data_IF_488171161878
#
_entry.id   IF_488171161878
#
_cell.length_a   1.000
_cell.length_b   1.000
_cell.length_c   1.000
_cell.angle_alpha   90.00
_cell.angle_beta   90.00
_cell.angle_gamma   90.00
#
_symmetry.space_group_name_H-M   'P 1'
#
loop_
_entity.id
_entity.type
_entity.pdbx_description
1 polymer ?
#
# COMPACT_ATOMS: atom_id res chain seq x y z
N UNK A 1 -85.46 20.21 -12.35
CA UNK A 1 -85.32 19.85 -13.67
C UNK A 1 -83.72 20.53 -13.96
N UNK A 2 -82.75 19.82 -15.12
CA UNK A 2 -81.98 19.78 -15.96
C UNK A 2 -80.85 20.19 -15.54
N UNK A 3 -79.96 18.83 -16.40
CA UNK A 3 -78.64 19.32 -16.27
C UNK A 3 -77.88 19.75 -17.05
N UNK A 4 -76.89 20.73 -16.63
CA UNK A 4 -76.02 20.72 -17.81
C UNK A 4 -74.18 21.08 -17.84
N UNK A 5 -73.48 19.71 -18.48
CA UNK A 5 -71.92 20.36 -17.67
C UNK A 5 -71.13 20.92 -19.21
N UNK A 6 -70.18 21.00 -18.66
CA UNK A 6 -69.04 21.40 -19.37
C UNK A 6 -68.30 22.74 -19.71
N UNK A 7 -66.98 22.96 -19.13
CA UNK A 7 -65.71 23.37 -19.70
C UNK A 7 -64.02 23.32 -18.86
N UNK A 8 -63.53 23.30 -19.43
CA UNK A 8 -61.96 22.78 -18.85
C UNK A 8 -61.44 24.17 -18.61
N UNK A 9 -60.44 24.41 -17.81
CA UNK A 9 -59.02 25.30 -17.86
C UNK A 9 -58.14 25.49 -16.87
N UNK A 10 -57.50 25.26 -16.38
CA UNK A 10 -56.58 26.03 -15.57
C UNK A 10 -55.05 26.01 -16.63
N UNK A 11 -54.48 26.71 -17.42
CA UNK A 11 -52.90 27.31 -17.63
C UNK A 11 -52.26 27.74 -16.51
N UNK A 12 -50.99 27.36 -16.25
CA UNK A 12 -50.04 28.27 -15.60
C UNK A 12 -49.76 27.78 -14.61
N UNK A 13 -49.02 27.30 -14.02
CA UNK A 13 -47.83 26.93 -14.36
C UNK A 13 -46.97 27.88 -12.48
N UNK A 14 -46.57 27.23 -11.48
CA UNK A 14 -45.15 27.50 -11.39
C UNK A 14 -44.99 26.07 -9.78
N UNK A 15 -43.66 25.58 -10.79
CA UNK A 15 -43.50 24.37 -9.53
C UNK A 15 -42.34 25.25 -8.29
N UNK A 16 -42.29 24.81 -7.76
CA UNK A 16 -41.01 24.86 -6.50
C UNK A 16 -40.57 23.37 -6.00
N UNK A 17 -39.51 22.83 -7.13
CA UNK A 17 -38.74 21.68 -6.61
C UNK A 17 -37.93 22.38 -5.70
N UNK A 18 -37.79 22.23 -4.62
CA UNK A 18 -36.81 22.16 -3.57
C UNK A 18 -35.53 21.49 -3.60
N UNK A 19 -34.94 21.45 -4.42
CA UNK A 19 -33.85 20.05 -4.59
C UNK A 19 -32.67 20.47 -3.54
N UNK A 20 -32.59 19.55 -2.48
CA UNK A 20 -31.93 19.85 -1.12
C UNK A 20 -30.48 19.19 -2.00
N UNK A 21 -29.43 20.27 -2.25
CA UNK A 21 -28.09 19.76 -2.99
C UNK A 21 -27.29 19.68 -1.58
N UNK A 22 -26.93 18.24 -1.38
CA UNK A 22 -26.07 18.02 -0.40
C UNK A 22 -24.65 18.31 -0.77
N UNK A 23 -23.60 19.32 -0.29
CA UNK A 23 -22.52 19.13 -0.16
C UNK A 23 -21.78 18.78 -0.31
N UNK A 24 -21.30 17.44 -1.68
CA UNK A 24 -20.49 16.86 -1.73
C UNK A 24 -18.99 17.50 -1.62
N UNK A 25 -18.37 17.85 -0.86
CA UNK A 25 -16.98 18.45 -0.62
C UNK A 25 -16.33 17.70 -1.95
N UNK A 26 -15.55 18.27 -2.80
CA UNK A 26 -14.87 17.55 -3.32
C UNK A 26 -13.52 17.32 -2.61
N UNK A 27 -12.92 15.84 -2.52
CA UNK A 27 -11.34 15.18 -1.79
C UNK A 27 -10.85 16.03 -2.77
N UNK A 28 -9.83 16.77 -2.00
CA UNK A 28 -8.75 17.71 -2.79
C UNK A 28 -8.09 16.11 -3.64
N UNK A 29 -7.92 16.17 -4.91
CA UNK A 29 -7.46 15.15 -6.03
C UNK A 29 -5.35 16.03 -5.24
N UNK A 30 -4.98 15.36 -4.27
CA UNK A 30 -3.58 15.28 -4.05
C UNK A 30 -3.18 15.48 -5.37
N UNK A 31 -2.44 16.50 -5.96
CA UNK A 31 -1.98 16.94 -7.10
C UNK A 31 -0.37 15.89 -6.71
N UNK A 32 0.23 15.63 -8.09
CA UNK A 32 1.63 14.82 -7.49
C UNK A 32 2.68 15.86 -7.05
N UNK A 33 2.50 17.16 -6.35
CA UNK A 33 3.10 18.16 -5.88
C UNK A 33 3.83 17.70 -5.17
N UNK A 34 5.08 18.09 -4.64
CA UNK A 34 5.57 17.89 -3.64
C UNK A 34 5.15 18.59 -2.27
N UNK A 35 4.96 17.72 -0.99
CA UNK A 35 4.24 18.01 -0.13
C UNK A 35 5.23 17.82 1.40
N UNK A 36 6.74 17.44 1.13
CA UNK A 36 7.51 17.73 1.67
C UNK A 36 8.48 19.12 1.85
N UNK A 37 8.75 19.64 2.86
CA UNK A 37 9.94 21.02 2.92
C UNK A 37 10.56 20.98 3.96
N UNK A 38 11.71 21.83 3.73
CA UNK A 38 12.96 21.70 4.55
C UNK A 38 12.73 23.21 5.92
N UNK A 39 12.56 23.27 6.71
CA UNK A 39 12.12 24.71 7.22
C UNK A 39 13.45 24.70 8.96
N UNK A 40 13.33 25.45 8.99
CA UNK A 40 14.89 26.31 10.38
C UNK A 40 13.61 26.81 11.59
N UNK A 41 14.02 26.50 12.78
CA UNK A 41 13.50 27.12 13.79
C UNK A 41 14.30 26.75 14.49
N UNK A 42 14.65 27.77 15.51
CA UNK A 42 15.58 28.16 16.58
C UNK A 42 16.94 27.38 16.08
N UNK A 43 17.89 27.65 15.05
CA UNK A 43 18.73 27.03 14.70
C UNK A 43 18.72 25.86 14.17
N UNK A 44 17.78 25.03 14.44
CA UNK A 44 17.49 23.32 14.31
C UNK A 44 16.90 23.74 13.03
N UNK A 45 17.26 22.65 11.61
CA UNK A 45 16.58 21.81 10.74
C UNK A 45 15.36 20.71 11.22
N UNK A 46 14.63 21.11 10.23
CA UNK A 46 13.13 20.06 10.62
C UNK A 46 12.10 19.85 8.98
N UNK A 47 11.88 18.50 9.10
CA UNK A 47 11.45 17.87 7.52
C UNK A 47 9.85 18.23 8.13
N UNK A 48 9.08 18.87 7.50
CA UNK A 48 7.60 18.98 7.12
C UNK A 48 6.93 18.36 6.42
N UNK A 49 6.57 17.28 6.79
CA UNK A 49 5.53 16.68 5.73
C UNK A 49 4.02 16.27 6.07
N UNK A 50 3.51 17.33 4.91
CA UNK A 50 1.96 18.13 5.06
C UNK A 50 1.31 17.13 4.22
N UNK A 51 2.04 15.97 3.57
CA UNK A 51 1.10 14.51 2.88
C UNK A 51 0.41 13.74 3.90
N UNK A 52 -0.31 13.29 3.55
CA UNK A 52 -1.56 12.68 4.12
C UNK A 52 -0.95 11.48 4.27
N UNK A 53 0.43 10.79 3.72
CA UNK A 53 1.17 9.65 3.74
C UNK A 53 2.36 9.62 4.07
N UNK A 54 3.12 8.83 4.78
CA UNK A 54 4.59 8.72 4.77
C UNK A 54 5.30 9.07 3.65
N UNK A 55 6.19 9.72 3.31
CA UNK A 55 7.31 9.95 2.67
C UNK A 55 8.73 9.38 2.95
N UNK A 56 9.27 9.20 2.44
CA UNK A 56 10.67 8.81 1.96
C UNK A 56 11.56 10.15 1.23
N UNK A 57 12.08 10.93 2.19
CA UNK A 57 13.29 12.31 1.68
C UNK A 57 14.07 12.32 1.71
N UNK A 58 15.12 12.36 0.73
CA UNK A 58 16.36 12.51 0.63
C UNK A 58 16.64 13.85 0.99
N UNK A 59 17.62 14.22 1.76
CA UNK A 59 18.15 15.77 2.06
C UNK A 59 20.16 15.88 1.69
N UNK A 60 19.72 16.84 0.53
CA UNK A 60 21.42 17.06 0.59
C UNK A 60 21.95 18.47 1.56
N UNK A 61 22.87 18.52 1.98
CA UNK A 61 23.17 19.59 3.03
C UNK A 61 24.69 19.72 1.90
N UNK A 62 24.52 20.97 1.82
CA UNK A 62 26.09 21.48 1.60
C UNK A 62 26.49 22.15 2.52
N UNK A 63 27.78 22.17 3.13
CA UNK A 63 28.70 23.17 3.61
C UNK A 63 29.59 24.05 3.13
N UNK A 64 29.71 25.40 3.34
CA UNK A 64 30.84 26.07 2.93
C UNK A 64 31.94 25.25 2.74
N UNK A 65 32.82 25.26 2.24
CA UNK A 65 34.10 24.70 1.85
C UNK A 65 34.64 23.41 1.73
N UNK A 66 33.47 22.82 1.82
CA UNK A 66 33.57 21.59 1.51
C UNK A 66 32.41 21.23 0.43
N UNK A 67 33.55 20.32 -0.83
CA UNK A 67 33.34 19.87 -2.43
C UNK A 67 32.03 19.03 -2.42
N UNK A 68 32.04 18.17 -1.01
CA UNK A 68 31.39 17.25 -1.30
C UNK A 68 30.19 17.10 -0.44
N UNK A 69 28.81 16.89 -1.19
CA UNK A 69 27.81 17.53 -0.40
C UNK A 69 26.99 16.08 1.07
N UNK A 70 26.96 16.35 1.59
CA UNK A 70 26.02 14.89 2.66
C UNK A 70 24.85 14.69 2.63
N UNK A 71 24.08 13.70 1.56
CA UNK A 71 23.29 13.07 1.23
C UNK A 71 22.60 12.37 2.76
N UNK A 72 21.27 12.49 3.21
CA UNK A 72 20.77 11.37 4.04
C UNK A 72 19.05 11.27 3.72
N UNK A 73 18.54 9.80 3.72
CA UNK A 73 17.51 9.78 3.82
C UNK A 73 16.59 9.31 4.59
N UNK A 74 15.29 9.89 5.07
CA UNK A 74 14.33 10.24 5.99
C UNK A 74 13.06 9.48 6.06
N UNK A 75 12.65 9.02 6.78
CA UNK A 75 11.04 8.31 6.80
C UNK A 75 10.33 8.91 7.84
N UNK A 76 9.65 10.27 6.85
CA UNK A 76 8.61 11.47 7.63
C UNK A 76 7.24 10.50 7.52
N UNK A 77 6.92 10.65 8.66
CA UNK A 77 5.25 10.43 8.67
C UNK A 77 3.99 11.18 8.32
N UNK A 78 3.24 10.81 8.19
CA UNK A 78 2.06 11.96 7.47
C UNK A 78 1.75 12.46 8.68
N UNK A 79 1.63 14.01 7.66
CA UNK A 79 1.57 15.24 8.94
C UNK A 79 2.00 15.53 10.05
N UNK A 80 3.59 15.50 10.01
CA UNK A 80 4.28 15.58 11.15
C UNK A 80 5.64 16.05 10.65
N UNK A 81 6.67 17.25 11.79
CA UNK A 81 7.38 17.39 12.21
C UNK A 81 8.76 16.56 12.24
N UNK A 82 10.01 16.75 11.41
CA UNK A 82 11.19 15.76 11.64
C UNK A 82 12.13 16.55 12.27
N UNK A 83 12.69 16.12 13.00
CA UNK A 83 14.05 16.95 13.37
C UNK A 83 15.52 16.21 12.84
N UNK A 84 15.85 17.33 11.80
CA UNK A 84 16.91 16.54 11.15
C UNK A 84 18.31 16.55 11.94
N UNK A 85 19.31 15.81 12.33
CA UNK A 85 20.20 15.61 12.96
C UNK A 85 21.57 16.56 12.43
N UNK A 86 21.28 17.63 11.47
CA UNK A 86 22.41 18.36 10.80
C UNK A 86 23.08 19.44 11.84
N UNK A 87 24.03 19.02 12.63
CA UNK A 87 24.78 19.73 13.17
C UNK A 87 25.59 21.14 12.47
N UNK A 88 25.45 22.31 12.91
CA UNK A 88 26.56 23.34 12.20
C UNK A 88 25.88 24.26 10.91
N UNK A 89 27.00 24.89 10.37
CA UNK A 89 26.24 25.55 9.26
C UNK A 89 26.35 24.87 8.03
N UNK A 90 25.17 25.48 7.15
CA UNK A 90 24.84 24.69 5.69
C UNK A 90 23.44 25.12 4.87
N UNK A 91 23.45 24.17 4.02
CA UNK A 91 21.80 24.68 3.37
C UNK A 91 21.46 23.18 3.10
N UNK A 92 20.32 23.14 3.38
CA UNK A 92 20.02 21.91 3.49
C UNK A 92 18.86 21.51 2.12
N UNK A 93 18.53 20.77 0.83
CA UNK A 93 17.44 20.85 -0.04
C UNK A 93 17.20 19.41 0.03
N UNK A 94 15.68 19.40 -0.32
CA UNK A 94 15.18 17.85 -0.69
C UNK A 94 15.52 17.49 -2.06
N UNK A 95 16.36 16.37 -2.01
CA UNK A 95 16.58 16.20 -3.62
C UNK A 95 15.65 15.26 -3.91
N UNK A 96 14.94 14.05 -3.45
CA UNK A 96 13.70 13.56 -3.69
C UNK A 96 13.08 13.10 -2.78
N UNK A 97 11.97 13.12 -3.34
CA UNK A 97 10.68 12.74 -2.38
C UNK A 97 9.94 11.23 -2.79
N UNK A 98 9.19 10.21 -2.65
CA UNK A 98 9.03 9.23 -2.51
C UNK A 98 8.19 8.94 -1.47
N UNK A 99 6.80 8.25 -1.67
CA UNK A 99 5.92 7.45 -0.50
C UNK A 99 6.77 6.41 0.15
N UNK A 100 6.38 6.44 1.12
CA UNK A 100 7.06 5.01 2.00
C UNK A 100 6.39 3.79 1.46
N UNK A 101 7.68 2.73 2.03
CA UNK A 101 6.51 1.34 0.88
C UNK A 101 5.96 1.54 1.69
N UNK A 102 4.69 0.75 0.73
CA UNK A 102 3.78 0.25 1.05
C UNK A 102 2.27 1.23 0.81
N UNK A 103 2.75 2.56 0.60
CA UNK A 103 1.55 3.50 0.50
C UNK A 103 1.03 4.10 -0.92
N UNK A 104 0.01 4.52 -1.17
CA UNK A 104 -0.17 4.57 -2.68
C UNK A 104 0.22 6.14 -2.79
N UNK A 105 1.22 5.43 -4.41
CA UNK A 105 2.38 6.05 -4.86
C UNK A 105 4.01 5.52 -4.71
N UNK A 106 4.29 5.02 -3.64
CA UNK A 106 5.36 4.06 -3.89
C UNK A 106 5.95 3.56 -4.52
N UNK A 107 7.25 3.60 -4.83
CA UNK A 107 8.00 2.76 -5.46
C UNK A 107 7.80 1.41 -4.89
N UNK A 108 7.34 0.03 -5.49
CA UNK A 108 7.19 -1.33 -4.69
C UNK A 108 8.61 -1.47 -5.07
N UNK A 109 9.20 -2.02 -4.04
CA UNK A 109 10.94 -2.63 -4.70
C UNK A 109 10.30 -3.85 -4.92
N UNK A 110 10.43 -4.39 -6.49
CA UNK A 110 10.19 -5.31 -7.42
C UNK A 110 10.73 -6.60 -7.02
N UNK A 111 12.02 -6.43 -6.66
CA UNK A 111 13.16 -7.36 -5.60
C UNK A 111 12.74 -8.01 -4.36
N UNK A 112 11.61 -6.78 -3.72
CA UNK A 112 11.61 -7.75 -2.28
C UNK A 112 10.23 -8.71 -2.58
N UNK A 113 10.60 -9.95 -1.94
CA UNK A 113 9.58 -11.11 -2.26
C UNK A 113 8.30 -10.73 -1.15
N UNK A 114 7.91 -10.03 -0.53
CA UNK A 114 6.94 -9.62 0.11
C UNK A 114 5.91 -8.48 -0.84
N UNK A 115 6.53 -7.63 -2.05
CA UNK A 115 6.01 -6.65 -2.83
C UNK A 115 5.37 -7.19 -4.14
N UNK A 116 5.80 -8.77 -4.29
CA UNK A 116 5.34 -9.50 -5.34
C UNK A 116 3.64 -9.95 -4.80
N UNK A 117 3.70 -10.34 -3.52
CA UNK A 117 2.64 -10.85 -2.48
C UNK A 117 1.03 -9.99 -2.96
N UNK A 118 1.36 -8.59 -3.46
CA UNK A 118 0.21 -8.13 -3.33
C UNK A 118 -0.27 -7.45 -5.19
N UNK A 119 0.19 -8.05 -6.19
CA UNK A 119 -0.41 -7.66 -7.03
C UNK A 119 -0.58 -9.02 -7.95
N UNK A 120 -0.24 -9.99 -7.41
CA UNK A 120 -1.15 -11.25 -7.33
C UNK A 120 -1.86 -11.37 -6.86
N UNK A 121 -3.66 -12.09 -7.16
CA UNK A 121 -4.21 -12.28 -6.60
C UNK A 121 -3.76 -13.85 -5.83
N UNK A 122 -3.13 -13.88 -4.99
CA UNK A 122 -2.50 -15.15 -4.43
C UNK A 122 -3.80 -16.48 -3.74
N UNK A 123 -3.59 -16.95 -5.15
CA UNK A 123 -4.75 -17.92 -4.61
C UNK A 123 -4.89 -19.33 -3.53
N UNK A 124 -2.68 -19.33 -3.48
CA UNK A 124 -2.47 -19.93 -2.16
C UNK A 124 -2.36 -19.40 -1.25
N UNK A 125 -2.45 -19.70 -0.07
CA UNK A 125 -1.59 -19.36 1.29
C UNK A 125 -1.10 -20.58 2.43
N UNK A 126 -0.37 -20.42 2.72
CA UNK A 126 0.09 -20.92 3.81
C UNK A 126 -0.71 -20.50 5.49
N UNK A 127 -1.06 -21.51 5.88
CA UNK A 127 -1.53 -21.42 7.49
C UNK A 127 -1.02 -22.79 8.41
N UNK A 128 -1.56 -22.08 9.55
CA UNK A 128 -1.38 -23.02 10.66
C UNK A 128 -3.02 -23.56 10.96
N UNK A 129 -3.14 -24.75 10.99
CA UNK A 129 -4.26 -24.97 11.34
C UNK A 129 -4.70 -25.31 13.20
N UNK A 130 -5.88 -25.40 13.87
CA UNK A 130 -6.29 -25.53 14.83
C UNK A 130 -5.30 -26.53 15.52
N UNK A 131 -4.87 -27.52 15.13
CA UNK A 131 -4.00 -28.52 15.66
C UNK A 131 -2.66 -28.03 15.51
N UNK A 132 -2.21 -27.33 14.72
CA UNK A 132 -0.61 -26.16 14.79
C UNK A 132 0.23 -27.01 13.74
N UNK A 133 -0.79 -27.81 12.52
CA UNK A 133 0.14 -28.53 11.47
C UNK A 133 -0.22 -27.19 10.48
N UNK A 134 0.87 -27.35 9.46
CA UNK A 134 1.19 -26.50 8.51
C UNK A 134 0.20 -26.74 7.92
N UNK A 135 -0.38 -26.35 6.84
CA UNK A 135 -1.26 -26.40 5.39
C UNK A 135 -1.36 -25.24 4.61
N UNK A 136 -1.13 -26.08 3.39
CA UNK A 136 -1.56 -24.61 1.99
C UNK A 136 -3.22 -25.17 1.76
N UNK A 137 -3.49 -23.92 1.52
CA UNK A 137 -5.64 -23.34 1.18
C UNK A 137 -5.25 -23.10 -0.23
N UNK A 138 -5.81 -23.25 -0.99
CA UNK A 138 -6.20 -22.81 -1.96
C UNK A 138 -7.75 -22.43 -2.06
N UNK A 139 -7.61 -20.91 -1.75
CA UNK A 139 -8.95 -19.92 -2.31
C UNK A 139 -9.41 -19.79 -3.23
N UNK A 140 -8.96 -20.19 -4.31
CA UNK A 140 -9.35 -20.06 -5.62
C UNK A 140 -10.42 -21.25 -6.21
N UNK A 141 -11.46 -20.89 -7.44
CA UNK A 141 -12.11 -21.99 -7.78
C UNK A 141 -11.37 -22.68 -8.63
N UNK A 142 -10.20 -22.79 -8.90
CA UNK A 142 -9.73 -23.33 -9.72
C UNK A 142 -8.44 -24.01 -9.44
N UNK A 143 -7.69 -24.49 -10.62
CA UNK A 143 -6.51 -25.86 -10.01
C UNK A 143 -4.95 -24.76 -9.37
N UNK A 144 -4.22 -25.12 -8.43
CA UNK A 144 -3.23 -24.36 -8.55
C UNK A 144 -1.91 -25.43 -7.98
N UNK A 145 -1.24 -24.99 -9.12
CA UNK A 145 0.40 -25.70 -8.45
C UNK A 145 1.33 -24.68 -7.37
N UNK A 146 1.20 -24.96 -6.48
CA UNK A 146 1.98 -24.41 -5.29
C UNK A 146 3.51 -24.63 -4.90
N UNK A 147 4.50 -24.06 -4.73
CA UNK A 147 5.79 -24.23 -4.83
C UNK A 147 6.22 -23.41 -3.03
N UNK A 148 6.86 -24.14 -1.90
CA UNK A 148 7.48 -24.15 -0.97
C UNK A 148 8.63 -24.28 -1.34
N UNK A 149 9.85 -23.53 0.15
CA UNK A 149 10.50 -23.81 0.76
C UNK A 149 10.69 -24.55 1.82
N UNK A 150 11.51 -25.47 2.04
CA UNK A 150 11.34 -26.01 3.57
C UNK A 150 12.93 -25.42 3.95
N UNK A 151 13.25 -25.05 5.46
CA UNK A 151 14.08 -24.74 6.53
C UNK A 151 14.60 -25.39 7.52
N UNK A 152 15.73 -25.62 7.83
CA UNK A 152 16.07 -26.42 8.74
C UNK A 152 16.29 -25.58 9.88
N UNK A 153 16.47 -25.67 11.41
CA UNK A 153 16.93 -24.92 12.56
C UNK A 153 17.73 -24.05 11.99
N UNK A 154 17.76 -22.98 12.03
CA UNK A 154 19.15 -21.45 11.86
C UNK A 154 18.92 -21.64 10.22
N UNK A 155 17.95 -21.51 9.80
CA UNK A 155 17.39 -20.76 8.51
C UNK A 155 17.90 -21.39 7.51
N UNK A 156 18.74 -22.44 7.25
CA UNK A 156 19.13 -23.15 5.83
C UNK A 156 18.53 -24.10 5.29
N UNK A 157 18.27 -23.35 4.05
CA UNK A 157 17.20 -23.88 3.04
C UNK A 157 17.36 -25.64 2.80
N UNK A 158 16.32 -26.40 3.14
CA UNK A 158 16.06 -27.88 2.40
C UNK A 158 15.65 -27.75 1.06
N UNK A 159 15.41 -27.40 0.13
CA UNK A 159 15.32 -27.24 -1.37
C UNK A 159 13.48 -26.81 -1.14
N UNK A 160 12.79 -27.17 -2.47
CA UNK A 160 11.92 -26.81 -2.67
C UNK A 160 10.65 -27.76 -2.81
N UNK A 161 9.88 -27.68 -3.00
CA UNK A 161 8.35 -28.57 -3.04
C UNK A 161 7.18 -28.03 -3.42
N UNK A 162 6.68 -28.76 -4.66
CA UNK A 162 5.72 -27.99 -5.15
C UNK A 162 4.24 -29.61 -5.09
N UNK A 163 3.22 -28.71 -4.97
CA UNK A 163 1.60 -29.16 -4.64
C UNK A 163 0.68 -28.96 -5.42
N UNK A 164 0.18 -30.15 -6.02
CA UNK A 164 -0.83 -29.95 -7.06
C UNK A 164 -1.69 -29.75 -6.34
N UNK A 165 -3.27 -28.47 -6.24
CA UNK A 165 -3.50 -28.34 -5.17
C UNK A 165 -5.56 -28.45 -6.14
N UNK A 166 -6.48 -28.72 -5.85
CA UNK A 166 -7.52 -28.83 -6.62
C UNK A 166 -8.43 -27.43 -6.33
N UNK A 167 -9.28 -27.26 -6.73
CA UNK A 167 -10.27 -25.85 -6.22
C UNK A 167 -10.67 -26.11 -4.60
N UNK A 168 -10.65 -24.71 -4.11
CA UNK A 168 -10.93 -24.70 -2.93
C UNK A 168 -10.86 -25.41 -2.12
N UNK A 169 -9.11 -26.36 -1.90
CA UNK A 169 -8.47 -27.15 -1.25
C UNK A 169 -7.80 -27.00 0.15
N UNK A 170 -7.75 -27.67 0.80
CA UNK A 170 -6.52 -27.52 2.14
C UNK A 170 -5.27 -28.79 1.83
N UNK A 171 -4.07 -29.05 1.68
CA UNK A 171 -3.15 -29.44 1.39
C UNK A 171 -2.37 -29.52 3.29
N UNK A 172 -2.41 -30.71 3.57
CA UNK A 172 -1.34 -30.50 5.07
C UNK A 172 0.38 -30.53 4.38
N UNK A 173 0.94 -30.03 4.86
CA UNK A 173 2.39 -30.50 4.91
C UNK A 173 3.17 -31.07 5.55
N UNK A 174 3.38 -32.12 5.86
CA UNK A 174 4.46 -32.85 6.52
C UNK A 174 5.92 -32.16 6.65
N UNK A 175 6.26 -32.14 8.19
CA UNK A 175 7.46 -30.98 8.43
C UNK A 175 8.35 -31.43 8.06
N UNK A 176 9.12 -33.19 7.35
CA UNK A 176 10.20 -33.73 6.90
C UNK A 176 11.12 -33.43 7.77
N UNK A 177 11.25 -32.88 8.58
CA UNK A 177 12.51 -32.53 9.69
C UNK A 177 13.20 -31.02 9.24
N UNK A 178 11.98 -29.83 8.99
CA UNK A 178 12.09 -28.87 8.71
C UNK A 178 11.44 -28.09 9.92
N UNK A 179 11.69 -26.91 10.67
CA UNK A 179 11.44 -25.98 11.13
C UNK A 179 10.36 -24.95 10.79
N UNK A 180 10.69 -24.90 9.65
CA UNK A 180 9.56 -23.77 8.98
C UNK A 180 9.13 -24.04 7.60
N UNK A 181 8.38 -23.80 6.97
CA UNK A 181 8.17 -23.13 5.41
C UNK A 181 7.99 -22.15 4.63
N UNK A 182 8.51 -21.78 4.06
CA UNK A 182 7.81 -20.46 3.10
C UNK A 182 7.42 -20.77 1.85
N UNK A 183 6.06 -20.27 1.49
CA UNK A 183 5.46 -19.68 0.19
C UNK A 183 6.45 -19.39 -1.19
N UNK A 184 6.33 -19.77 -1.93
CA UNK A 184 7.53 -19.30 -3.27
C UNK A 184 6.36 -18.57 -4.19
N UNK A 185 5.41 -19.25 -4.82
CA UNK A 185 4.22 -19.07 -5.42
C UNK A 185 3.85 -19.90 -6.02
N UNK A 186 2.58 -19.60 -6.92
CA UNK A 186 1.37 -20.55 -7.31
C UNK A 186 1.34 -20.23 -9.01
N UNK A 187 0.82 -21.19 -9.61
CA UNK A 187 0.63 -21.06 -10.98
C UNK A 187 -0.89 -21.78 -11.28
N UNK A 188 -1.71 -21.59 -11.99
CA UNK A 188 -2.80 -22.41 -12.79
C UNK A 188 -2.24 -23.91 -12.51
N UNK A 189 -2.98 -24.69 -12.97
CA UNK A 189 -2.70 -25.90 -13.42
C UNK A 189 -2.89 -26.10 -15.07
N UNK A 190 -1.86 -26.93 -15.94
CA UNK A 190 -2.37 -26.99 -16.97
C UNK A 190 -3.27 -28.13 -17.36
N UNK A 191 -4.38 -27.40 -18.09
CA UNK A 191 -5.33 -28.68 -18.24
C UNK A 191 -4.96 -29.45 -19.21
#
# INVERSE_FOLDING_TARGET
MSHFEISRGPLTVLATLSILMALVAPKAADSAGRCTRVAKQGGSEFIINNCHTCRVVNIQRKRRGIAMPVMRTFNVRARSKFPVSFKGPGISRITSEVACEGEKGAAQNIIDPRSQQTAQRNCVSVRQSSSGQVVLVNGCNSCRGAAIERFAPGGKSMGRQAYKMKPQSVIPINPKGAVGVSYLADVACKS
#
